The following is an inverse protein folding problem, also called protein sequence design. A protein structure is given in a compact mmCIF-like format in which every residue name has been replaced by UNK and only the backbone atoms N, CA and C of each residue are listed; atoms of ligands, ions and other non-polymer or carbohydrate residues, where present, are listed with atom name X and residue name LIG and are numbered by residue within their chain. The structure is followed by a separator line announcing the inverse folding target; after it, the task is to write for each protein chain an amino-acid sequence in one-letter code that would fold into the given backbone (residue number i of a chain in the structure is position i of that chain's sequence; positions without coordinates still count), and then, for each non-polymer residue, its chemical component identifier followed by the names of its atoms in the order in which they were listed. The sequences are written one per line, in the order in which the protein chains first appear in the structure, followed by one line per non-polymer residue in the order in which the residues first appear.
data_IF_225392105325
#
_entry.id   IF_225392105325
#
_cell.length_a   1.000
_cell.length_b   1.000
_cell.length_c   1.000
_cell.angle_alpha   90.00
_cell.angle_beta   90.00
_cell.angle_gamma   90.00
#
_symmetry.space_group_name_H-M   'P 1'
#
loop_
_entity.id
_entity.type
_entity.pdbx_description
1 polymer ?
#
# COMPACT_ATOMS: atom_id res chain seq x y z
N UNK A 1 26.40 7.85 -37.27
CA UNK A 1 25.71 8.42 -36.38
C UNK A 1 24.79 7.93 -35.96
N UNK A 2 25.02 6.49 -34.97
CA UNK A 2 23.69 5.55 -34.72
C UNK A 2 24.45 5.00 -33.38
N UNK A 3 24.32 5.57 -32.20
CA UNK A 3 24.42 5.03 -30.83
C UNK A 3 23.41 5.90 -29.88
N UNK A 4 22.69 5.99 -30.30
CA UNK A 4 21.69 6.78 -29.33
C UNK A 4 20.36 5.85 -29.48
N UNK A 5 20.36 4.38 -29.96
CA UNK A 5 19.08 3.96 -29.71
C UNK A 5 19.44 2.64 -28.29
N UNK A 6 20.40 2.23 -28.56
CA UNK A 6 20.55 1.17 -27.77
C UNK A 6 20.68 1.32 -25.79
N UNK A 7 21.22 2.62 -25.75
CA UNK A 7 20.31 3.06 -23.84
C UNK A 7 19.13 3.57 -23.76
N UNK A 8 18.36 3.54 -24.68
CA UNK A 8 16.94 4.25 -24.89
C UNK A 8 15.85 3.03 -24.41
N UNK A 9 16.44 1.82 -25.09
CA UNK A 9 15.62 1.02 -24.99
C UNK A 9 15.72 0.23 -23.61
N UNK A 10 16.35 0.00 -22.87
CA UNK A 10 16.27 -0.33 -21.52
C UNK A 10 15.73 0.31 -20.79
N UNK A 11 15.72 1.89 -20.85
CA UNK A 11 15.55 2.67 -20.44
C UNK A 11 13.21 2.62 -20.29
N UNK A 12 13.36 2.90 -21.58
CA UNK A 12 11.53 2.45 -22.16
C UNK A 12 11.11 1.43 -21.09
N UNK A 13 11.91 0.30 -21.04
CA UNK A 13 11.36 -1.29 -20.77
C UNK A 13 11.19 -0.61 -19.31
N UNK A 14 12.16 -0.01 -18.54
CA UNK A 14 11.86 0.11 -16.97
C UNK A 14 10.14 0.95 -16.72
N UNK A 15 10.50 2.18 -18.00
CA UNK A 15 9.09 2.70 -17.18
C UNK A 15 8.02 2.11 -17.91
N UNK A 16 7.87 1.07 -18.91
CA UNK A 16 6.34 0.83 -19.17
C UNK A 16 6.69 -0.19 -17.76
N UNK A 17 7.35 -0.98 -17.04
CA UNK A 17 7.37 -1.92 -16.59
C UNK A 17 6.55 -1.14 -15.04
N UNK A 18 7.15 -0.22 -14.69
CA UNK A 18 6.91 0.98 -13.40
C UNK A 18 5.51 1.37 -13.84
N UNK A 19 4.61 1.20 -14.89
CA UNK A 19 3.23 1.56 -15.29
C UNK A 19 2.40 0.58 -14.61
N UNK A 20 2.93 -0.88 -15.44
CA UNK A 20 2.57 -2.07 -14.79
C UNK A 20 2.06 -2.07 -13.62
N UNK A 21 3.32 -2.29 -12.75
CA UNK A 21 3.23 -2.21 -11.24
C UNK A 21 2.65 -1.17 -10.70
N UNK A 22 2.41 0.10 -11.29
CA UNK A 22 1.53 0.73 -10.22
C UNK A 22 0.01 0.28 -10.92
N UNK A 23 -0.36 -0.13 -12.11
CA UNK A 23 -1.46 -1.09 -12.37
C UNK A 23 -2.04 -2.02 -11.89
N UNK A 24 -1.16 -2.95 -11.74
CA UNK A 24 -1.39 -4.37 -10.46
C UNK A 24 -1.53 -3.82 -8.65
N UNK A 25 -1.06 -2.97 -8.60
CA UNK A 25 -1.20 -2.03 -7.34
C UNK A 25 -2.54 -1.55 -7.27
N UNK A 26 -3.08 -1.06 -8.20
CA UNK A 26 -4.09 -0.41 -8.13
C UNK A 26 -5.00 -1.33 -7.88
N UNK A 27 -5.09 -2.38 -8.87
CA UNK A 27 -6.13 -3.76 -8.77
C UNK A 27 -6.17 -4.57 -7.88
N UNK A 28 -4.81 -4.66 -7.31
CA UNK A 28 -5.27 -5.57 -5.77
C UNK A 28 -5.69 -4.94 -4.93
N UNK A 29 -5.95 -3.20 -5.16
CA UNK A 29 -6.31 -2.56 -3.76
C UNK A 29 -7.50 -2.27 -4.08
N UNK A 30 -8.30 -2.17 -5.11
CA UNK A 30 -9.76 -2.07 -5.71
C UNK A 30 -10.58 -3.74 -5.05
N UNK A 31 -9.95 -4.56 -5.90
CA UNK A 31 -10.16 -6.26 -5.28
C UNK A 31 -10.54 -6.07 -3.83
N UNK A 32 -8.90 -5.46 -3.01
CA UNK A 32 -9.27 -5.53 -1.63
C UNK A 32 -10.52 -4.52 -1.01
N UNK A 33 -10.80 -3.17 -1.44
CA UNK A 33 -12.39 -2.53 -1.18
C UNK A 33 -13.49 -3.25 -1.48
N UNK A 34 -13.31 -4.00 -2.50
CA UNK A 34 -14.72 -4.69 -2.61
C UNK A 34 -14.66 -6.11 -1.29
N UNK A 35 -13.69 -6.34 -0.59
CA UNK A 35 -13.92 -7.14 0.70
C UNK A 35 -14.75 -6.91 1.57
N UNK A 36 -14.74 -5.51 1.80
CA UNK A 36 -15.39 -4.57 2.38
C UNK A 36 -16.99 -4.23 2.82
N UNK A 37 -17.33 -5.04 1.06
CA UNK A 37 -19.00 -5.07 1.18
C UNK A 37 -19.80 -5.63 2.36
N UNK A 38 -19.38 -6.55 3.05
CA UNK A 38 -20.03 -6.80 4.31
C UNK A 38 -19.49 -6.61 5.58
N UNK A 39 -18.98 -5.63 5.67
CA UNK A 39 -17.86 -5.05 7.03
C UNK A 39 -16.59 -4.87 6.81
N UNK A 40 -15.77 -5.94 7.80
CA UNK A 40 -14.71 -6.05 8.20
C UNK A 40 -14.08 -7.15 6.91
N UNK A 41 -12.68 -6.91 5.88
CA UNK A 41 -12.62 -8.28 5.32
C UNK A 41 -12.01 -9.34 5.94
N UNK A 42 -12.12 -10.89 5.89
CA UNK A 42 -11.73 -11.63 6.57
C UNK A 42 -10.12 -11.77 6.39
N UNK A 43 -9.71 -12.29 7.38
CA UNK A 43 -8.36 -12.68 7.23
C UNK A 43 -7.48 -12.83 6.12
N UNK A 44 -8.48 -13.98 5.29
CA UNK A 44 -7.61 -14.14 4.63
C UNK A 44 -7.30 -13.00 3.32
N UNK A 45 -8.58 -12.92 2.85
CA UNK A 45 -8.76 -11.41 2.19
C UNK A 45 -6.97 -9.81 2.48
N UNK A 46 -7.33 -10.10 3.63
CA UNK A 46 -5.92 -9.45 4.06
C UNK A 46 -4.92 -9.88 4.58
N UNK A 47 -4.06 -11.11 4.59
CA UNK A 47 -3.22 -11.63 4.73
C UNK A 47 -2.86 -11.38 3.09
N UNK A 48 -3.69 -12.38 1.97
CA UNK A 48 -3.35 -11.78 0.51
C UNK A 48 -3.18 -10.09 0.39
N UNK A 49 -3.81 -8.97 0.55
CA UNK A 49 -3.38 -8.00 0.08
C UNK A 49 -2.25 -7.54 0.31
N UNK A 50 -2.05 -7.44 1.88
CA UNK A 50 -0.67 -7.10 2.45
C UNK A 50 0.76 -8.34 1.58
N UNK A 51 0.54 -9.35 1.21
CA UNK A 51 1.75 -10.02 0.82
C UNK A 51 1.54 -9.42 -0.59
N UNK A 52 0.75 -9.54 -1.28
CA UNK A 52 0.83 -8.98 -2.51
C UNK A 52 1.22 -7.07 -2.47
N UNK A 53 0.96 -6.60 -1.80
CA UNK A 53 0.95 -5.13 -1.43
C UNK A 53 2.47 -5.21 -1.25
N UNK A 54 3.19 -6.25 -0.55
CA UNK A 54 4.37 -5.74 -0.22
C UNK A 54 5.22 -6.38 -1.19
N UNK A 55 4.96 -7.15 -1.65
CA UNK A 55 5.83 -7.87 -3.54
C UNK A 55 5.98 -7.06 -4.29
N UNK A 56 5.02 -6.19 -3.91
CA UNK A 56 4.93 -5.51 -5.49
C UNK A 56 5.09 -3.97 -5.64
N UNK A 57 5.47 -2.93 -4.15
CA UNK A 57 5.81 -2.22 -3.36
C UNK A 57 7.84 -2.55 -3.37
N UNK A 58 7.95 -3.96 -3.52
CA UNK A 58 8.95 -4.61 -3.06
C UNK A 58 10.07 -4.23 -4.40
N UNK A 59 8.74 -4.83 -5.80
CA UNK A 59 9.51 -4.68 -7.15
C UNK A 59 9.28 -3.30 -7.72
N UNK A 60 8.55 -2.68 -7.33
CA UNK A 60 8.47 -0.99 -7.28
C UNK A 60 9.38 0.17 -7.04
N UNK A 61 10.30 -0.25 -6.15
CA UNK A 61 11.57 0.67 -5.70
C UNK A 61 12.31 0.77 -5.80
N UNK A 62 13.20 -0.69 -6.16
CA UNK A 62 14.17 -0.52 -7.52
C UNK A 62 14.21 0.19 -7.90
N UNK A 63 13.35 -0.30 -9.04
CA UNK A 63 12.80 0.35 -10.51
C UNK A 63 12.74 2.30 -10.40
N UNK A 64 11.84 2.37 -9.11
CA UNK A 64 12.34 3.85 -8.99
C UNK A 64 13.28 4.62 -8.81
N UNK A 65 14.23 4.02 -7.90
CA UNK A 65 15.53 4.55 -7.61
C UNK A 65 16.07 4.90 -8.91
N UNK A 66 16.35 3.47 -9.66
CA UNK A 66 17.22 3.90 -11.31
C UNK A 66 16.17 4.74 -11.82
N UNK A 67 15.28 4.93 -12.03
CA UNK A 67 14.73 6.06 -12.64
C UNK A 67 14.71 7.39 -12.36
N UNK A 68 14.98 7.29 -11.01
CA UNK A 68 15.97 9.11 -10.27
C UNK A 68 17.04 9.11 -10.85
N UNK A 69 17.96 8.12 -10.44
CA UNK A 69 19.37 8.38 -10.95
C UNK A 69 19.22 8.69 -12.44
N UNK A 70 18.52 7.39 -13.65
CA UNK A 70 18.62 7.69 -15.08
C UNK A 70 18.03 10.01 -15.20
N UNK A 71 17.32 10.20 -14.76
CA UNK A 71 16.71 11.58 -15.11
C UNK A 71 17.53 12.59 -14.75
N UNK A 72 18.81 11.90 -14.07
CA UNK A 72 19.92 13.18 -13.71
C UNK A 72 20.79 12.94 -14.83
N UNK A 73 20.43 12.12 -16.11
CA UNK A 73 21.54 12.11 -16.86
C UNK A 73 20.74 12.06 -18.55
N UNK A 74 20.04 12.86 -19.21
CA UNK A 74 19.51 12.81 -20.68
C UNK A 74 18.17 12.25 -20.34
N UNK A 75 16.63 12.83 -20.40
CA UNK A 75 15.94 12.65 -21.23
C UNK A 75 14.81 11.86 -21.59
N UNK A 76 14.67 11.64 -20.10
CA UNK A 76 12.86 10.95 -20.00
C UNK A 76 12.58 11.13 -21.26
N UNK A 77 11.25 10.22 -21.75
CA UNK A 77 10.16 10.95 -22.82
C UNK A 77 9.38 11.32 -21.82
N UNK A 78 8.54 12.78 -22.14
CA UNK A 78 7.54 13.16 -21.57
C UNK A 78 5.50 12.54 -21.60
N UNK A 79 5.89 11.00 -22.41
CA UNK A 79 4.86 10.65 -22.87
C UNK A 79 4.65 9.15 -21.97
N UNK A 80 5.49 8.58 -21.08
CA UNK A 80 5.52 7.72 -19.99
C UNK A 80 5.11 8.06 -19.10
N UNK A 81 6.04 9.03 -18.39
CA UNK A 81 5.70 9.96 -16.96
C UNK A 81 4.52 10.50 -17.06
N UNK A 82 3.78 10.95 -17.79
CA UNK A 82 2.27 11.19 -18.05
C UNK A 82 1.49 10.28 -17.72
N UNK A 83 1.72 8.84 -18.08
CA UNK A 83 0.90 7.77 -18.17
C UNK A 83 1.32 7.48 -16.72
N UNK A 84 2.32 7.14 -15.96
CA UNK A 84 2.89 7.09 -14.49
C UNK A 84 2.42 7.99 -14.11
N UNK A 85 2.20 9.05 -14.23
CA UNK A 85 1.67 9.61 -13.05
C UNK A 85 -0.30 9.72 -13.03
N UNK A 86 -0.33 9.15 -13.96
CA UNK A 86 -1.76 8.94 -14.06
C UNK A 86 -2.67 7.83 -12.93
N UNK A 87 -1.48 6.69 -13.29
CA UNK A 87 -1.71 5.40 -12.57
C UNK A 87 -1.04 5.78 -10.93
N UNK A 88 -0.42 6.43 -10.84
CA UNK A 88 0.34 7.47 -9.06
C UNK A 88 -0.87 7.57 -8.78
N UNK A 89 -2.17 8.73 -9.57
CA UNK A 89 -2.92 9.43 -9.15
C UNK A 89 -4.21 8.51 -8.57
N UNK A 90 -4.56 7.43 -9.47
CA UNK A 90 -5.26 6.38 -9.36
C UNK A 90 -4.90 5.35 -7.96
N UNK A 91 -4.28 4.63 -7.95
CA UNK A 91 -3.21 4.10 -6.52
C UNK A 91 -3.61 5.03 -5.60
N UNK A 92 -3.06 6.30 -5.79
CA UNK A 92 -3.39 6.89 -4.07
C UNK A 92 -5.15 7.37 -3.78
N UNK A 93 -5.83 7.78 -5.10
CA UNK A 93 -7.09 7.25 -4.59
C UNK A 93 -7.68 6.61 -3.91
N UNK A 94 -7.08 5.13 -4.78
CA UNK A 94 -7.90 3.70 -3.78
C UNK A 94 -7.06 3.75 -2.59
N UNK A 95 -5.48 4.03 -2.12
CA UNK A 95 -5.28 3.97 -0.83
C UNK A 95 -5.98 5.11 0.23
N UNK A 96 -6.49 6.65 -0.29
CA UNK A 96 -7.55 7.20 0.77
C UNK A 96 -8.60 6.18 0.85
N UNK A 97 -9.56 5.64 -0.10
CA UNK A 97 -10.54 4.92 0.70
C UNK A 97 -10.10 3.45 1.22
N UNK A 98 -9.14 2.94 0.87
CA UNK A 98 -9.07 1.92 2.33
C UNK A 98 -8.54 2.67 3.46
N UNK A 99 -7.67 3.40 3.40
CA UNK A 99 -8.15 4.14 4.92
C UNK A 99 -9.11 5.00 5.49
N UNK A 100 -10.31 5.38 4.82
CA UNK A 100 -11.22 5.71 5.20
C UNK A 100 -11.96 5.01 5.59
N UNK A 101 -11.72 3.61 4.81
CA UNK A 101 -12.88 1.82 5.37
C UNK A 101 -11.87 1.68 7.01
N UNK A 102 -10.95 1.57 6.72
CA UNK A 102 -10.59 1.13 8.14
C UNK A 102 -10.50 1.96 9.57
N UNK A 103 -10.66 3.37 8.78
CA UNK A 103 -10.81 4.33 10.25
C UNK A 103 -12.17 4.81 10.89
N UNK A 104 -13.55 3.89 9.89
CA UNK A 104 -14.73 3.73 9.81
C UNK A 104 -14.84 2.42 10.76
N UNK A 105 -14.11 1.55 10.31
CA UNK A 105 -14.00 0.09 11.50
C UNK A 105 -13.34 0.60 13.34
N UNK A 106 -12.28 1.01 13.11
CA UNK A 106 -11.69 1.52 14.18
C UNK A 106 -12.65 2.83 14.92
N UNK A 107 -13.51 3.21 14.45
CA UNK A 107 -14.24 4.21 15.19
C UNK A 107 -16.00 3.12 15.28
N UNK A 108 -15.86 2.27 14.64
CA UNK A 108 -17.52 1.39 14.93
C UNK A 108 -16.64 -0.06 16.27
N UNK A 109 -15.38 -0.12 16.60
CA UNK A 109 -15.03 -0.88 17.70
C UNK A 109 -14.35 -0.11 18.76
N UNK A 110 -14.06 1.22 18.48
CA UNK A 110 -14.19 1.90 19.74
C UNK A 110 -15.69 2.45 20.18
N UNK A 111 -16.97 2.69 19.35
CA UNK A 111 -18.07 2.83 19.93
C UNK A 111 -18.85 1.55 20.96
N UNK A 112 -18.39 0.24 20.00
CA UNK A 112 -18.69 -0.87 20.63
C UNK A 112 -17.88 -1.27 22.27
N UNK A 113 -16.84 -0.85 22.51
CA UNK A 113 -16.02 -0.84 23.58
C UNK A 113 -16.22 -0.18 24.90
N UNK A 114 -17.29 1.14 24.18
CA UNK A 114 -17.58 2.12 24.98
C UNK A 114 -19.14 1.71 25.43
N UNK A 115 -19.66 1.11 24.80
CA UNK A 115 -20.93 0.40 25.13
C UNK A 115 -20.94 -0.38 25.76
N UNK A 116 -20.05 -1.29 26.02
CA UNK A 116 -20.10 -2.45 26.66
C UNK A 116 -18.88 -2.36 28.41
N UNK A 117 -19.14 -0.76 28.29
CA UNK A 117 -18.86 -0.36 29.25
C UNK A 117 -17.29 -0.25 29.55
N UNK A 118 -16.74 -0.42 28.66
CA UNK A 118 -14.98 -0.45 28.82
C UNK A 118 -14.66 0.76 28.27
N UNK A 119 -14.71 2.00 27.91
CA UNK A 119 -14.74 3.20 27.31
C UNK A 119 -13.31 3.66 27.60
N UNK A 120 -12.60 3.41 29.10
CA UNK A 120 -11.53 4.09 29.64
C UNK A 120 -10.12 3.23 29.42
N UNK A 121 -10.58 1.48 29.88
CA UNK A 121 -9.67 0.92 29.83
C UNK A 121 -9.36 -0.30 28.94
N UNK A 122 -10.91 -0.22 28.05
CA UNK A 122 -10.76 -1.41 27.10
C UNK A 122 -9.68 -0.62 25.80
N UNK A 123 -10.15 0.93 25.46
CA UNK A 123 -9.70 1.34 24.60
C UNK A 123 -7.80 1.92 24.89
N UNK A 124 -7.72 1.46 26.45
CA UNK A 124 -6.20 1.95 26.32
C UNK A 124 -5.69 0.82 26.38
N UNK A 125 -6.28 -0.60 26.39
CA UNK A 125 -5.79 -1.88 26.19
C UNK A 125 -5.40 -2.28 25.29
N UNK A 126 -6.04 -2.26 23.68
CA UNK A 126 -6.51 -1.71 22.56
C UNK A 126 -5.51 -0.78 21.98
N UNK A 127 -5.12 0.31 22.63
CA UNK A 127 -4.07 0.85 22.30
C UNK A 127 -2.52 0.59 22.95
N UNK A 128 -2.50 -0.32 23.61
CA UNK A 128 -1.09 -1.03 24.05
C UNK A 128 -0.53 -2.17 23.17
N UNK A 129 -1.91 -2.83 23.14
CA UNK A 129 -1.79 -4.47 22.11
C UNK A 129 -1.09 -3.78 20.47
N UNK A 130 -1.44 -2.52 20.40
CA UNK A 130 -0.49 -2.40 18.82
C UNK A 130 0.32 -1.49 18.83
N UNK A 131 1.25 -1.79 20.72
CA UNK A 131 2.41 -1.27 20.76
C UNK A 131 3.21 -1.92 21.69
N UNK A 132 2.91 -3.14 21.33
CA UNK A 132 3.99 -4.08 22.36
C UNK A 132 3.39 -5.52 22.24
N UNK A 133 4.55 -6.11 21.65
CA UNK A 133 5.08 -7.95 21.87
C UNK A 133 4.49 -8.00 23.54
N UNK A 134 3.15 -8.80 23.22
CA UNK A 134 3.15 -9.39 24.89
C UNK A 134 3.97 -10.17 25.70
N UNK A 135 5.05 -9.45 26.33
CA UNK A 135 5.81 -9.82 27.83
C UNK A 135 4.84 -10.47 28.80
N UNK A 136 4.28 -12.14 28.17
CA UNK A 136 3.63 -12.46 29.57
C UNK A 136 4.39 -12.28 30.65
N UNK A 137 3.99 -11.75 31.77
CA UNK A 137 4.22 -11.58 33.01
C UNK A 137 4.41 -12.86 33.52
N UNK A 138 5.26 -13.82 33.44
CA UNK A 138 5.68 -14.95 34.47
C UNK A 138 5.44 -14.35 36.34
N UNK A 139 4.34 -14.56 36.85
CA UNK A 139 3.90 -13.97 38.48
C UNK A 139 4.75 -15.85 38.96
N UNK A 140 6.30 -15.91 38.99
CA UNK A 140 6.53 -17.00 39.47
C UNK A 140 6.11 -16.97 41.56
N UNK A 141 5.41 -17.66 42.45
CA UNK A 141 5.34 -17.73 43.54
C UNK A 141 5.95 -16.72 44.62
#
# INVERSE_FOLDING_TARGET
MMAIDAARQPEMAVADTVVVLYEELAEVTASFLETFQDGSPDEGAQAFFWAARIDLVGRLQPLLARQKQAVHGDGLGQQPLALQLQKMERLAALDAQVLSRLAALQAEIGADLKALGQGKKGLAGYRVGLKGEPRFCRKTA
#
